data_IF_338378769077
#
_entry.id   IF_338378769077
#
_cell.length_a   1.000
_cell.length_b   1.000
_cell.length_c   1.000
_cell.angle_alpha   90.00
_cell.angle_beta   90.00
_cell.angle_gamma   90.00
#
_symmetry.space_group_name_H-M   'P 1'
#
loop_
_entity.id
_entity.type
_entity.pdbx_description
1 polymer ?
#
# COMPACT_ATOMS: atom_id res chain seq x y z
N UNK A 1 -73.03 -14.59 1.27
CA UNK A 1 -73.50 -14.13 2.08
C UNK A 1 -73.80 -14.87 3.25
N UNK A 2 -73.13 -14.99 4.75
CA UNK A 2 -72.56 -13.93 5.16
C UNK A 2 -72.31 -14.67 6.69
N UNK A 3 -70.96 -14.55 6.84
CA UNK A 3 -70.28 -14.40 8.71
C UNK A 3 -71.42 -15.56 9.94
N UNK A 4 -70.87 -16.19 10.54
CA UNK A 4 -70.44 -16.35 11.91
C UNK A 4 -69.31 -16.69 12.00
N UNK A 5 -68.16 -16.15 13.23
CA UNK A 5 -67.69 -16.43 13.47
C UNK A 5 -68.26 -16.91 15.29
N UNK A 6 -67.82 -18.27 16.16
CA UNK A 6 -67.89 -18.54 16.99
C UNK A 6 -66.83 -19.01 17.67
N UNK A 7 -66.13 -18.70 18.82
CA UNK A 7 -64.86 -19.06 19.23
C UNK A 7 -64.95 -20.67 20.20
N UNK A 8 -63.77 -21.25 20.68
CA UNK A 8 -63.45 -21.92 21.88
C UNK A 8 -62.98 -23.31 21.14
N UNK A 9 -61.76 -23.90 21.38
CA UNK A 9 -61.35 -24.12 22.90
C UNK A 9 -60.05 -24.43 22.26
N UNK A 10 -58.70 -24.59 23.44
CA UNK A 10 -58.13 -25.18 24.42
C UNK A 10 -57.23 -25.03 24.91
N UNK A 11 -56.64 -25.18 26.60
CA UNK A 11 -55.73 -24.80 27.26
C UNK A 11 -54.36 -25.57 27.10
N UNK A 12 -53.48 -24.46 27.47
CA UNK A 12 -52.53 -24.93 28.89
C UNK A 12 -51.02 -25.41 27.58
N UNK A 13 -50.15 -25.30 27.98
CA UNK A 13 -48.55 -25.47 27.59
C UNK A 13 -47.55 -24.59 28.04
N UNK A 14 -47.29 -24.39 29.33
CA UNK A 14 -46.34 -23.38 30.18
C UNK A 14 -44.89 -24.58 29.42
N UNK A 15 -44.09 -23.27 28.65
CA UNK A 15 -42.61 -23.70 28.07
C UNK A 15 -42.00 -22.78 28.31
N UNK A 16 -41.45 -22.23 29.47
CA UNK A 16 -40.32 -21.01 29.59
C UNK A 16 -39.50 -21.40 29.01
N UNK A 17 -39.63 -21.46 27.75
CA UNK A 17 -37.52 -21.50 27.17
C UNK A 17 -36.94 -19.92 27.72
N UNK A 18 -36.18 -20.43 28.86
CA UNK A 18 -35.29 -19.25 29.06
C UNK A 18 -34.06 -19.45 28.12
N UNK A 19 -34.24 -18.31 27.10
CA UNK A 19 -33.40 -17.39 26.14
C UNK A 19 -31.98 -16.52 27.07
N UNK A 20 -30.88 -18.11 27.03
CA UNK A 20 -29.75 -17.82 28.04
C UNK A 20 -29.03 -17.23 26.46
N UNK A 21 -29.15 -15.54 26.89
CA UNK A 21 -28.58 -14.96 25.36
C UNK A 21 -26.74 -15.18 26.12
N UNK A 22 -26.49 -15.78 24.65
CA UNK A 22 -24.94 -15.63 24.59
C UNK A 22 -24.47 -14.33 23.97
N UNK A 23 -23.79 -13.79 25.00
CA UNK A 23 -23.10 -12.21 25.25
C UNK A 23 -22.50 -12.77 23.89
N UNK A 24 -22.31 -12.30 22.81
CA UNK A 24 -21.73 -12.58 21.06
C UNK A 24 -21.32 -10.90 21.77
N UNK A 25 -20.00 -10.67 21.99
CA UNK A 25 -19.50 -9.02 21.67
C UNK A 25 -20.04 -8.82 20.81
N UNK A 26 -20.67 -7.15 20.80
CA UNK A 26 -20.88 -6.64 19.91
C UNK A 26 -19.26 -6.06 18.59
N UNK A 27 -19.13 -6.73 18.11
CA UNK A 27 -18.47 -6.51 16.81
C UNK A 27 -18.79 -5.02 16.19
N UNK A 28 -18.19 -3.85 16.88
CA UNK A 28 -18.48 -2.74 16.48
C UNK A 28 -17.78 -2.62 15.03
N UNK A 29 -18.93 -2.01 14.25
CA UNK A 29 -18.67 -2.22 12.97
C UNK A 29 -17.26 -1.56 12.50
N UNK A 30 -15.93 -2.21 11.87
CA UNK A 30 -15.06 -0.79 11.33
C UNK A 30 -15.55 -0.36 10.42
N UNK A 31 -15.65 1.37 10.95
CA UNK A 31 -16.12 2.07 9.82
C UNK A 31 -15.75 1.88 8.13
N UNK A 32 -16.61 1.72 7.20
CA UNK A 32 -16.53 2.01 5.95
C UNK A 32 -15.33 2.66 5.24
N UNK A 33 -14.80 2.79 5.29
CA UNK A 33 -13.77 4.24 4.83
C UNK A 33 -14.98 4.73 3.71
N UNK A 34 -15.34 6.24 3.67
CA UNK A 34 -15.61 7.06 2.65
C UNK A 34 -15.44 6.59 1.39
N UNK A 35 -16.32 6.01 0.06
CA UNK A 35 -15.80 5.94 -1.24
C UNK A 35 -15.17 6.69 -1.85
N UNK A 36 -13.58 6.85 -1.71
CA UNK A 36 -12.78 7.82 -2.74
C UNK A 36 -13.34 7.89 -4.33
N UNK A 37 -13.45 9.03 -4.96
CA UNK A 37 -13.87 9.35 -6.18
C UNK A 37 -13.11 9.07 -7.02
N UNK A 38 -13.02 8.21 -8.17
CA UNK A 38 -11.94 7.49 -9.17
C UNK A 38 -11.80 8.96 -9.41
N UNK A 39 -10.15 9.24 -9.74
CA UNK A 39 -9.28 9.98 -10.41
C UNK A 39 -8.35 9.47 -11.69
N UNK A 40 -8.30 8.49 -11.74
CA UNK A 40 -7.35 7.85 -12.51
C UNK A 40 -7.73 8.09 -14.04
N UNK A 41 -6.71 7.74 -14.73
CA UNK A 41 -6.25 7.88 -16.14
C UNK A 41 -6.42 6.08 -17.33
N UNK A 42 -6.60 5.10 -16.41
CA UNK A 42 -6.29 4.03 -16.79
C UNK A 42 -4.89 3.30 -17.05
N UNK A 43 -4.09 4.23 -16.96
CA UNK A 43 -2.14 3.65 -17.04
C UNK A 43 -1.91 3.85 -15.94
N UNK A 44 -1.59 2.80 -15.19
CA UNK A 44 -0.75 2.92 -13.91
C UNK A 44 1.09 3.34 -14.15
N UNK A 45 1.15 4.50 -13.74
CA UNK A 45 2.65 5.21 -14.17
C UNK A 45 3.07 5.14 -12.29
N UNK A 46 4.40 5.07 -12.23
CA UNK A 46 5.13 4.52 -11.25
C UNK A 46 6.11 5.57 -11.10
N UNK A 47 6.58 6.95 -10.43
CA UNK A 47 7.56 7.27 -10.14
C UNK A 47 8.43 6.37 -9.16
N UNK A 48 9.65 6.46 -9.52
CA UNK A 48 10.95 6.00 -8.90
C UNK A 48 11.32 7.32 -8.71
N UNK A 49 11.63 7.23 -6.83
CA UNK A 49 12.57 8.63 -6.75
C UNK A 49 13.79 8.51 -5.84
N UNK A 50 14.89 7.20 -6.06
CA UNK A 50 15.61 6.94 -5.75
C UNK A 50 16.84 8.18 -5.35
N UNK A 51 17.25 8.17 -4.31
CA UNK A 51 18.96 8.95 -4.43
C UNK A 51 19.76 8.75 -4.97
N UNK A 52 19.62 8.61 -6.44
CA UNK A 52 20.75 8.82 -6.82
C UNK A 52 22.10 9.30 -6.73
N UNK A 53 22.55 10.46 -5.75
CA UNK A 53 23.36 10.99 -5.33
C UNK A 53 23.21 11.65 -3.89
N UNK A 54 24.29 12.08 -3.44
CA UNK A 54 24.35 12.35 -1.79
C UNK A 54 24.93 11.32 -1.03
N UNK A 55 24.15 11.19 0.42
CA UNK A 55 24.45 10.59 1.53
C UNK A 55 24.38 9.31 1.11
N UNK A 56 22.72 8.84 0.30
CA UNK A 56 22.54 7.26 0.21
C UNK A 56 22.53 7.19 -1.24
N UNK A 57 23.06 7.66 -1.60
CA UNK A 57 23.68 6.96 -3.36
C UNK A 57 24.05 5.63 -3.49
N UNK A 58 24.57 5.11 -2.85
CA UNK A 58 24.89 3.78 -2.70
C UNK A 58 23.74 2.22 -2.77
N UNK A 59 22.84 3.62 -2.05
CA UNK A 59 21.45 2.57 -2.04
C UNK A 59 20.70 2.81 -3.37
N UNK A 60 21.40 3.64 -3.93
CA UNK A 60 20.11 3.84 -5.40
C UNK A 60 19.89 2.65 -6.43
N UNK A 61 20.90 2.55 -6.75
CA UNK A 61 20.71 0.85 -7.68
C UNK A 61 20.02 -0.23 -7.22
N UNK A 62 19.96 -0.85 -6.19
CA UNK A 62 19.46 -1.52 -5.24
C UNK A 62 17.75 -1.19 -5.42
N UNK A 63 17.31 0.28 -5.12
CA UNK A 63 16.01 0.34 -5.16
C UNK A 63 15.45 0.42 -6.23
N UNK A 64 15.95 1.03 -7.30
CA UNK A 64 15.39 1.54 -8.75
C UNK A 64 15.60 -0.33 -9.03
N UNK A 65 16.90 -1.31 -8.88
CA UNK A 65 16.43 -2.68 -9.40
C UNK A 65 15.62 -3.36 -8.71
N UNK A 66 15.02 -3.19 -7.46
CA UNK A 66 13.70 -3.38 -6.72
C UNK A 66 11.99 -3.10 -7.64
N UNK A 67 12.29 -1.94 -7.64
CA UNK A 67 11.11 -0.86 -8.45
C UNK A 67 11.09 -2.20 -9.89
N UNK A 68 12.01 -1.60 -10.72
CA UNK A 68 11.99 -2.64 -11.80
C UNK A 68 11.56 -4.05 -12.24
N UNK A 69 12.21 -4.46 -11.14
CA UNK A 69 11.64 -6.12 -10.97
C UNK A 69 10.35 -6.41 -10.75
N UNK A 70 9.73 -5.33 -9.84
CA UNK A 70 8.48 -5.71 -9.76
C UNK A 70 7.63 -5.24 -10.89
N UNK A 71 7.63 -4.05 -11.87
CA UNK A 71 7.45 -3.89 -12.88
C UNK A 71 7.28 -4.72 -13.55
N UNK A 72 8.72 -5.39 -14.30
CA UNK A 72 8.43 -6.69 -14.81
C UNK A 72 7.65 -7.89 -14.48
N UNK A 73 8.14 -8.12 -13.30
CA UNK A 73 6.78 -8.74 -12.86
C UNK A 73 5.17 -8.77 -12.63
N UNK A 74 4.90 -7.65 -13.07
CA UNK A 74 3.46 -7.19 -12.94
C UNK A 74 3.16 -7.42 -14.43
N UNK A 75 3.98 -6.73 -15.19
CA UNK A 75 3.91 -7.00 -16.64
C UNK A 75 3.90 -7.93 -17.35
N UNK A 76 4.93 -8.95 -17.16
CA UNK A 76 4.85 -10.40 -17.03
C UNK A 76 3.02 -11.17 -16.69
N UNK A 77 2.79 -10.72 -16.03
CA UNK A 77 1.37 -11.36 -15.54
C UNK A 77 0.20 -10.15 -16.11
N UNK A 78 0.74 -9.62 -17.30
CA UNK A 78 -0.79 -8.92 -17.74
C UNK A 78 -0.90 -7.30 -17.15
N UNK A 79 -0.12 -6.68 -16.51
CA UNK A 79 0.30 -5.50 -15.72
C UNK A 79 -1.07 -4.94 -15.04
N UNK A 80 -1.24 -3.82 -14.95
CA UNK A 80 -2.42 -3.41 -14.39
C UNK A 80 -3.61 -2.97 -15.44
N UNK A 81 -5.09 -3.79 -15.25
CA UNK A 81 -5.94 -3.74 -16.31
C UNK A 81 -5.68 -3.95 -17.88
N UNK A 82 -5.38 -5.25 -17.62
CA UNK A 82 -4.20 -5.30 -19.22
C UNK A 82 -3.11 -4.41 -19.94
N UNK A 83 -3.11 -3.22 -19.00
CA UNK A 83 -2.19 -2.25 -19.76
C UNK A 83 -0.81 -2.60 -19.12
N UNK A 84 0.18 -2.46 -19.87
CA UNK A 84 1.63 -2.78 -18.86
C UNK A 84 1.47 -0.86 -17.80
N UNK A 85 2.15 -1.49 -16.74
CA UNK A 85 2.62 -0.64 -15.60
C UNK A 85 3.98 -0.10 -16.47
N UNK A 86 3.98 1.47 -16.31
CA UNK A 86 5.24 2.62 -16.53
C UNK A 86 6.28 2.70 -15.40
N UNK A 87 7.26 3.18 -15.47
CA UNK A 87 8.17 3.36 -14.66
C UNK A 87 8.92 4.47 -15.06
N UNK A 88 8.77 5.25 -14.24
CA UNK A 88 9.56 7.11 -14.85
C UNK A 88 10.57 7.43 -13.54
N UNK A 89 12.06 7.58 -13.71
CA UNK A 89 13.11 7.77 -13.10
C UNK A 89 13.91 8.95 -13.00
N UNK A 90 13.56 9.91 -11.72
CA UNK A 90 14.16 11.11 -11.06
C UNK A 90 15.17 11.15 -9.84
N UNK A 91 15.83 11.90 -9.66
CA UNK A 91 16.68 11.76 -8.79
C UNK A 91 15.66 12.11 -7.28
N UNK A 92 15.81 11.72 -6.42
CA UNK A 92 15.28 12.20 -5.11
C UNK A 92 15.34 13.42 -4.43
N UNK A 93 16.68 14.06 -4.88
CA UNK A 93 17.22 15.21 -4.49
C UNK A 93 17.69 15.88 -3.26
N UNK A 94 18.51 14.52 -2.84
CA UNK A 94 19.73 14.86 -1.63
C UNK A 94 18.38 15.41 -0.41
N UNK A 95 17.48 15.47 -0.17
CA UNK A 95 17.49 16.15 1.05
C UNK A 95 17.15 17.71 0.72
N UNK A 96 17.58 18.05 -0.79
CA UNK A 96 17.11 19.12 -1.20
C UNK A 96 15.74 19.91 -1.81
N UNK A 97 15.19 20.86 -1.33
CA UNK A 97 13.79 21.05 -1.26
C UNK A 97 13.10 21.47 -3.02
N UNK A 98 14.28 22.29 -3.51
CA UNK A 98 14.34 22.37 -4.90
C UNK A 98 14.42 21.55 -5.98
N UNK A 99 15.24 20.71 -5.73
CA UNK A 99 15.59 19.74 -6.52
C UNK A 99 14.66 18.55 -6.02
N UNK A 100 14.07 18.25 -5.00
CA UNK A 100 12.91 17.28 -4.72
C UNK A 100 11.52 18.15 -5.59
N UNK A 101 11.26 19.04 -5.51
CA UNK A 101 10.34 19.88 -6.61
C UNK A 101 10.39 19.59 -7.81
N UNK A 102 11.39 19.98 -8.28
CA UNK A 102 12.07 19.67 -9.53
C UNK A 102 12.24 18.24 -10.34
N UNK A 103 11.86 17.71 -9.44
CA UNK A 103 11.41 15.84 -9.62
C UNK A 103 10.35 15.39 -9.83
N UNK A 104 9.88 16.15 -8.80
CA UNK A 104 8.21 15.93 -8.67
C UNK A 104 7.59 16.54 -9.36
N UNK A 105 7.45 17.82 -10.10
CA UNK A 105 6.99 18.64 -11.06
C UNK A 105 7.17 17.63 -12.22
N UNK A 106 8.06 16.98 -12.39
CA UNK A 106 8.13 16.31 -13.92
C UNK A 106 7.57 15.24 -13.94
N UNK A 107 7.59 14.21 -12.77
CA UNK A 107 6.58 13.21 -12.85
C UNK A 107 5.34 13.60 -12.83
N UNK A 108 4.81 14.32 -11.84
CA UNK A 108 3.39 14.70 -12.12
C UNK A 108 2.72 15.02 -13.17
N UNK A 109 4.22 15.99 -14.01
CA UNK A 109 3.77 16.14 -15.73
C UNK A 109 3.50 15.30 -16.76
N UNK A 110 3.92 14.07 -16.56
CA UNK A 110 4.21 13.15 -16.74
C UNK A 110 2.76 11.75 -16.56
N UNK A 111 1.84 12.32 -15.71
CA UNK A 111 0.85 11.47 -15.44
C UNK A 111 1.17 10.53 -13.95
N UNK A 112 2.34 11.11 -13.40
CA UNK A 112 2.61 9.65 -12.07
C UNK A 112 1.44 9.70 -11.45
N UNK A 113 1.15 8.13 -11.07
CA UNK A 113 0.24 7.79 -9.86
C UNK A 113 0.28 7.69 -8.66
N UNK A 114 2.01 7.29 -8.38
CA UNK A 114 2.21 6.75 -7.63
C UNK A 114 3.94 7.26 -7.60
N UNK A 115 4.75 8.27 -6.11
CA UNK A 115 5.87 7.93 -6.08
C UNK A 115 6.24 7.10 -5.07
N UNK A 116 7.26 6.42 -5.39
CA UNK A 116 8.60 5.34 -4.82
C UNK A 116 9.39 5.87 -4.32
N UNK A 117 9.64 6.95 -2.95
CA UNK A 117 10.52 7.44 -2.54
C UNK A 117 11.53 6.82 -1.09
N UNK A 118 12.74 7.33 -1.08
CA UNK A 118 13.61 6.22 -0.63
C UNK A 118 13.48 6.68 0.89
N UNK A 119 14.40 5.85 1.60
CA UNK A 119 14.84 6.31 3.42
C UNK A 119 14.93 7.56 3.97
N UNK A 120 14.22 8.52 3.22
CA UNK A 120 14.81 10.09 3.82
C UNK A 120 13.46 10.73 4.22
N UNK A 121 13.55 11.34 5.55
CA UNK A 121 13.05 11.78 6.36
C UNK A 121 12.18 13.30 5.18
N UNK A 122 13.52 14.13 4.84
CA UNK A 122 13.00 15.90 3.97
C UNK A 122 12.44 15.43 2.94
N UNK A 123 12.89 14.59 2.24
CA UNK A 123 12.26 14.17 0.60
C UNK A 123 10.72 13.80 1.12
N UNK A 124 10.73 12.83 1.45
CA UNK A 124 9.44 12.78 2.40
C UNK A 124 8.20 13.49 2.58
N UNK A 125 8.76 14.33 3.51
CA UNK A 125 8.01 15.41 4.11
C UNK A 125 7.87 16.49 2.88
N UNK A 126 9.17 16.94 2.20
CA UNK A 126 8.48 18.15 0.90
C UNK A 126 7.79 16.97 0.24
N UNK A 127 7.40 15.72 -0.43
CA UNK A 127 6.38 15.37 -1.24
C UNK A 127 5.50 15.39 -0.92
N UNK A 128 5.24 14.96 0.60
CA UNK A 128 4.12 15.26 1.15
C UNK A 128 2.90 16.69 1.01
N UNK A 129 4.01 17.64 1.60
CA UNK A 129 3.32 19.11 1.22
C UNK A 129 3.43 19.69 -0.43
N UNK A 130 4.35 19.22 -1.14
CA UNK A 130 4.55 19.41 -2.57
C UNK A 130 2.82 19.17 -3.01
N UNK A 131 2.20 17.64 -2.71
CA UNK A 131 1.12 16.69 -3.36
C UNK A 131 -0.29 17.93 -2.48
N UNK A 132 0.09 18.63 -0.81
CA UNK A 132 -1.15 19.12 -0.70
C UNK A 132 -1.08 20.61 -1.30
N UNK A 133 -0.33 20.90 -1.05
CA UNK A 133 0.43 22.58 -2.17
C UNK A 133 -0.13 22.14 -3.65
N UNK A 134 -0.32 21.42 -4.00
CA UNK A 134 -0.70 21.36 -5.61
C UNK A 134 -1.94 20.78 -5.97
N UNK A 135 -2.32 19.96 -4.99
CA UNK A 135 -4.03 19.20 -5.33
C UNK A 135 -3.75 17.93 -6.18
N UNK A 136 -2.26 17.43 -6.28
CA UNK A 136 -1.56 16.54 -7.08
C UNK A 136 -2.38 14.95 -6.85
N UNK A 137 -2.85 14.59 -7.90
CA UNK A 137 -3.30 13.24 -7.68
C UNK A 137 -2.18 12.47 -8.32
N UNK A 138 -1.39 12.06 -7.17
CA UNK A 138 -0.03 11.55 -6.46
C UNK A 138 -0.21 10.80 -5.49
N UNK A 139 -0.21 9.19 -5.26
CA UNK A 139 0.22 8.85 -3.91
C UNK A 139 1.91 8.83 -3.81
N UNK A 140 1.68 9.11 -2.55
CA UNK A 140 3.73 8.64 -2.02
C UNK A 140 3.80 7.51 -1.10
N UNK A 141 4.79 6.80 -1.18
CA UNK A 141 4.98 6.09 -0.68
C UNK A 141 6.42 5.78 -0.21
N UNK A 142 7.21 6.20 0.57
CA UNK A 142 8.12 6.52 1.50
C UNK A 142 8.57 5.18 2.32
N UNK A 143 9.89 4.95 2.02
CA UNK A 143 10.21 4.08 2.84
C UNK A 143 10.78 4.76 4.12
N UNK A 144 10.23 4.35 5.40
CA UNK A 144 10.42 5.13 6.74
C UNK A 144 11.87 5.33 7.04
N UNK A 145 12.58 5.79 8.11
CA UNK A 145 13.36 6.43 8.71
C UNK A 145 13.15 6.42 10.13
N UNK A 146 14.27 6.52 11.28
CA UNK A 146 14.26 6.46 12.47
C UNK A 146 13.08 7.65 12.99
N UNK A 147 13.25 8.77 12.13
CA UNK A 147 12.88 10.15 12.30
C UNK A 147 11.45 10.36 12.29
N UNK A 148 10.93 9.64 11.17
CA UNK A 148 9.41 9.56 10.56
C UNK A 148 8.62 8.09 10.90
N UNK A 149 9.12 7.26 11.60
CA UNK A 149 8.43 5.85 11.44
C UNK A 149 7.55 6.13 13.32
N UNK A 150 6.90 5.53 13.20
CA UNK A 150 6.32 5.52 14.82
C UNK A 150 7.17 5.02 15.94
N UNK A 151 7.08 4.99 17.11
CA UNK A 151 8.47 4.77 17.68
C UNK A 151 8.36 3.59 18.31
N UNK A 152 9.30 2.60 18.18
CA UNK A 152 9.96 1.54 18.59
C UNK A 152 9.45 0.25 17.45
N UNK A 153 9.21 1.31 15.74
CA UNK A 153 9.36 0.56 15.48
C UNK A 153 10.93 0.26 14.23
N UNK A 154 11.08 -0.74 13.51
CA UNK A 154 12.14 -0.91 13.53
C UNK A 154 12.60 -0.51 11.69
N UNK A 155 13.52 0.31 11.91
CA UNK A 155 13.43 1.20 10.04
C UNK A 155 15.20 0.87 9.86
N UNK A 156 15.87 -0.45 10.28
CA UNK A 156 16.91 -0.54 9.08
C UNK A 156 16.59 -1.44 8.30
N UNK A 157 17.40 -1.18 6.61
CA UNK A 157 17.43 -1.77 5.51
C UNK A 157 17.25 -3.26 5.72
N UNK A 158 16.59 -3.83 5.52
CA UNK A 158 15.89 -5.42 5.30
C UNK A 158 16.99 -5.93 4.67
N UNK A 159 17.90 -7.06 5.58
CA UNK A 159 18.38 -7.80 4.36
C UNK A 159 17.98 -8.70 4.05
N UNK A 160 17.61 -8.22 2.26
CA UNK A 160 17.39 -9.69 1.58
C UNK A 160 18.34 -10.88 1.90
N UNK A 161 17.67 -12.10 1.53
CA UNK A 161 17.69 -13.70 1.24
C UNK A 161 18.48 -13.57 -0.25
N UNK A 162 19.28 -14.77 -0.07
CA UNK A 162 19.93 -15.16 -1.52
C UNK A 162 19.00 -14.98 -2.41
N UNK A 163 17.99 -15.54 -2.17
CA UNK A 163 17.27 -15.73 -3.86
C UNK A 163 16.29 -14.65 -4.05
N UNK A 164 16.33 -13.74 -3.12
CA UNK A 164 15.95 -12.30 -3.79
C UNK A 164 17.11 -11.51 -4.42
N UNK A 165 18.30 -11.49 -3.45
CA UNK A 165 19.20 -10.70 -3.84
C UNK A 165 19.57 -11.55 -5.45
N UNK A 166 19.65 -12.60 -5.82
CA UNK A 166 19.99 -13.08 -7.53
C UNK A 166 18.88 -12.55 -8.31
N UNK A 167 17.29 -12.39 -7.85
CA UNK A 167 16.73 -11.60 -8.87
C UNK A 167 16.67 -9.99 -8.50
N UNK A 168 17.18 -9.55 -7.72
CA UNK A 168 17.96 -8.06 -8.03
C UNK A 168 18.97 -7.92 -9.20
N UNK A 169 19.89 -9.16 -9.03
CA UNK A 169 21.22 -9.05 -10.10
C UNK A 169 20.52 -9.12 -11.55
N UNK A 170 19.60 -10.29 -11.53
CA UNK A 170 18.92 -10.35 -12.75
C UNK A 170 18.05 -9.38 -13.66
N UNK A 171 17.84 -8.01 -12.25
CA UNK A 171 17.09 -7.03 -12.73
C UNK A 171 18.33 -6.31 -13.31
N UNK A 172 19.08 -6.04 -12.11
CA UNK A 172 20.60 -5.01 -12.60
C UNK A 172 21.61 -5.88 -12.06
N UNK A 173 22.60 -6.22 -13.05
CA UNK A 173 23.98 -6.70 -12.76
C UNK A 173 24.89 -6.04 -12.06
N UNK A 174 24.53 -4.44 -12.18
CA UNK A 174 25.67 -4.06 -11.41
C UNK A 174 24.97 -3.41 -9.81
N UNK A 175 23.87 -4.45 -9.22
CA UNK A 175 23.67 -3.58 -7.63
C UNK A 175 25.15 -4.55 -7.06
N UNK A 176 25.53 -3.83 -5.93
CA UNK A 176 26.74 -4.45 -5.36
C UNK A 176 26.20 -4.23 -3.57
N UNK A 177 25.50 -3.08 -3.37
CA UNK A 177 24.61 -2.85 -1.83
C UNK A 177 23.80 -3.45 -2.26
N UNK A 178 23.10 -4.16 -1.67
CA UNK A 178 21.08 -4.39 -1.62
C UNK A 178 20.28 -3.84 -0.50
N UNK A 179 20.64 -2.82 0.55
CA UNK A 179 20.07 -2.13 1.31
C UNK A 179 18.39 -1.30 0.43
N UNK A 180 17.20 -1.70 1.16
CA UNK A 180 16.01 -0.71 0.82
C UNK A 180 15.68 -1.66 -0.77
N UNK A 181 16.64 -2.50 -1.75
CA UNK A 181 15.91 -2.87 -2.70
C UNK A 181 14.43 -3.66 -2.34
N UNK A 182 14.07 -4.88 -1.31
CA UNK A 182 13.26 -5.37 -0.93
C UNK A 182 12.10 -4.51 -0.66
N UNK A 183 12.82 -3.56 0.48
CA UNK A 183 10.92 -2.42 0.41
C UNK A 183 10.85 -1.84 -0.97
N UNK A 184 11.69 -1.72 -1.53
CA UNK A 184 11.49 -0.78 -3.13
C UNK A 184 10.68 -1.75 -3.89
N UNK A 185 10.97 -2.91 -3.98
CA UNK A 185 9.92 -3.53 -4.50
C UNK A 185 8.96 -4.13 -4.37
N UNK A 186 8.64 -4.54 -2.61
CA UNK A 186 7.44 -4.61 -2.17
C UNK A 186 6.41 -3.39 -2.30
N UNK A 187 6.75 -1.99 -2.00
CA UNK A 187 6.11 -1.05 -2.14
C UNK A 187 5.78 -1.09 -3.82
N UNK A 188 6.18 -1.17 -4.36
CA UNK A 188 6.25 -1.26 -5.77
C UNK A 188 4.62 -1.82 -6.16
N UNK A 189 4.73 -3.44 -5.81
CA UNK A 189 3.96 -4.19 -5.64
C UNK A 189 2.47 -4.07 -5.23
N UNK A 190 2.66 -3.55 -3.83
CA UNK A 190 1.64 -3.00 -3.46
C UNK A 190 0.85 -2.38 -3.63
N UNK A 191 1.30 -1.06 -4.22
CA UNK A 191 1.31 0.16 -4.68
C UNK A 191 -0.10 -0.36 -6.29
N UNK A 192 0.69 -1.23 -7.46
CA UNK A 192 -0.18 -1.73 -7.92
C UNK A 192 -1.48 -2.62 -7.21
N UNK A 193 -1.25 -3.50 -6.65
CA UNK A 193 -2.20 -4.17 -6.02
C UNK A 193 -3.41 -2.80 -5.67
N UNK A 194 -2.75 -2.29 -5.08
CA UNK A 194 -4.08 -0.93 -4.65
C UNK A 194 -4.96 -0.25 -5.53
N UNK A 195 -4.17 0.02 -6.47
CA UNK A 195 -4.94 0.32 -7.80
C UNK A 195 -5.78 -0.59 -8.31
N UNK A 196 -5.50 -2.10 -8.24
CA UNK A 196 -6.29 -2.94 -8.39
C UNK A 196 -7.75 -3.06 -7.81
N UNK A 197 -7.32 -3.34 -6.47
CA UNK A 197 -8.69 -3.25 -5.47
C UNK A 197 -9.26 -2.40 -5.55
N UNK A 198 -8.73 -1.12 -5.41
CA UNK A 198 -9.70 0.36 -5.58
C UNK A 198 -10.44 0.54 -7.01
N UNK A 199 -9.59 -0.53 -8.32
CA UNK A 199 -10.50 -0.48 -9.52
C UNK A 199 -9.70 1.17 -10.11
N UNK A 200 -9.15 2.15 -9.71
CA UNK A 200 -8.87 3.16 -10.09
C UNK A 200 -7.13 3.46 -9.63
N UNK A 201 -6.35 3.86 -10.42
CA UNK A 201 -5.28 4.02 -10.38
C UNK A 201 -4.77 5.91 -10.00
N UNK A 202 -5.77 6.50 -9.59
CA UNK A 202 -5.81 7.72 -8.96
C UNK A 202 -4.58 7.79 -7.55
N UNK A 203 -4.30 8.68 -7.21
CA UNK A 203 -3.23 8.78 -6.09
C UNK A 203 -4.12 8.88 -4.56
N UNK A 204 -5.34 9.30 -4.43
CA UNK A 204 -6.06 9.05 -3.56
C UNK A 204 -6.26 7.68 -3.60
N UNK A 205 -6.82 6.98 -4.66
CA UNK A 205 -7.34 5.58 -4.44
C UNK A 205 -6.03 4.45 -4.13
N UNK A 206 -5.15 4.89 -4.68
CA UNK A 206 -3.21 4.44 -4.32
C UNK A 206 -3.54 4.54 -2.76
N UNK A 207 -3.37 5.57 -2.39
CA UNK A 207 -3.26 5.80 -0.81
C UNK A 207 -4.30 5.06 0.04
N UNK A 208 -5.28 5.23 0.09
CA UNK A 208 -6.41 3.91 0.78
C UNK A 208 -6.54 2.74 0.24
N UNK A 209 -6.43 2.24 -0.84
CA UNK A 209 -6.22 0.82 -1.27
C UNK A 209 -4.75 0.20 -0.73
N UNK A 210 -3.81 1.09 -0.58
CA UNK A 210 -2.70 0.67 0.10
C UNK A 210 -3.44 -0.04 1.65
N UNK A 211 -4.21 0.62 2.13
CA UNK A 211 -4.30 0.15 3.82
C UNK A 211 -5.62 -1.50 3.44
N UNK A 212 -6.05 -1.57 2.34
CA UNK A 212 -6.67 -2.50 2.10
C UNK A 212 -5.51 -3.92 1.48
N UNK A 213 -4.86 -3.82 1.15
CA UNK A 213 -3.83 -4.98 0.56
C UNK A 213 -2.71 -5.25 1.77
N UNK A 214 -2.32 -4.31 2.14
CA UNK A 214 -1.73 -4.71 3.80
C UNK A 214 -2.22 -4.99 5.11
N UNK A 215 -3.91 -5.20 5.38
CA UNK A 215 -4.92 -5.71 6.02
C UNK A 215 -4.28 -7.35 6.42
N UNK A 216 -3.90 -7.08 7.36
CA UNK A 216 -3.42 -8.33 8.29
C UNK A 216 -4.35 -9.73 8.51
N UNK A 217 -5.55 -9.06 8.15
CA UNK A 217 -6.80 -9.85 8.78
C UNK A 217 -7.02 -10.63 7.07
N UNK A 218 -6.54 -10.00 6.13
CA UNK A 218 -6.85 -10.64 4.67
C UNK A 218 -5.96 -11.86 4.74
N UNK A 219 -6.26 -12.52 3.59
CA UNK A 219 -5.19 -13.89 2.79
C UNK A 219 -4.00 -13.49 2.69
N UNK A 220 -3.14 -13.83 3.08
CA UNK A 220 -1.82 -13.54 3.06
C UNK A 220 -0.80 -14.42 1.35
N UNK A 221 -1.30 -13.25 0.90
CA UNK A 221 -0.51 -13.42 -0.29
C UNK A 221 0.75 -12.78 -0.72
N UNK A 222 1.74 -13.31 -1.14
CA UNK A 222 3.23 -12.91 -1.22
C UNK A 222 3.99 -12.76 -2.38
N UNK A 223 3.10 -12.66 -3.92
CA UNK A 223 3.39 -12.31 -4.90
C UNK A 223 2.19 -11.53 -6.07
N UNK A 224 2.47 -10.99 -6.84
CA UNK A 224 1.27 -9.91 -7.64
C UNK A 224 0.24 -10.73 -8.27
N UNK A 225 0.51 -11.89 -8.50
CA UNK A 225 -0.80 -13.07 -9.24
C UNK A 225 -0.99 -13.62 -8.05
N UNK A 226 -0.94 -13.92 -7.26
CA UNK A 226 -1.40 -14.79 -6.22
C UNK A 226 -2.38 -13.84 -5.56
N UNK A 227 -2.14 -12.64 -5.18
CA UNK A 227 -2.94 -11.66 -4.75
C UNK A 227 -3.76 -10.97 -5.57
N UNK A 228 -4.13 -10.78 -6.77
CA UNK A 228 -5.11 -10.58 -8.23
C UNK A 228 -5.86 -12.14 -7.89
N UNK A 229 -5.43 -13.07 -7.66
CA UNK A 229 -6.07 -14.16 -7.74
C UNK A 229 -7.14 -13.96 -6.50
N UNK A 230 -6.39 -13.98 -5.36
CA UNK A 230 -7.55 -13.78 -4.56
C UNK A 230 -8.05 -12.81 -4.25
N UNK A 231 -8.10 -11.71 -5.06
CA UNK A 231 -8.96 -10.34 -5.46
C UNK A 231 -10.31 -10.79 -6.31
N UNK A 232 -9.73 -11.56 -7.07
CA UNK A 232 -11.06 -12.03 -8.52
C UNK A 232 -11.97 -12.86 -7.39
N UNK A 233 -11.54 -13.71 -6.18
CA UNK A 233 -12.28 -14.47 -5.36
C UNK A 233 -12.38 -13.74 -4.51
N UNK A 234 -12.83 -12.70 -4.98
CA UNK A 234 -13.38 -11.43 -3.49
C UNK A 234 -12.84 -11.56 -2.35
N UNK A 235 -11.87 -11.85 -1.75
CA UNK A 235 -10.97 -11.91 -0.65
C UNK A 235 -10.32 -10.57 -0.36
N UNK A 236 -10.73 -10.41 0.87
CA UNK A 236 -9.47 -9.34 1.58
C UNK A 236 -8.10 -9.96 1.39
N UNK A 237 -7.22 -8.89 0.79
CA UNK A 237 -5.68 -9.84 0.79
C UNK A 237 -4.72 -9.21 2.14
N UNK A 238 -3.48 -9.62 2.46
CA UNK A 238 -2.69 -9.29 3.17
C UNK A 238 -1.35 -9.02 2.15
N UNK A 239 -1.04 -8.57 1.17
CA UNK A 239 0.60 -8.37 0.85
C UNK A 239 1.61 -8.46 1.85
N UNK A 240 2.61 -9.49 1.47
CA UNK A 240 3.44 -10.26 2.50
C UNK A 240 4.63 -10.00 1.41
N UNK A 241 6.10 -9.31 1.37
CA UNK A 241 7.01 -9.53 0.20
C UNK A 241 8.31 -9.89 0.67
N UNK A 242 9.62 -9.83 0.36
CA UNK A 242 10.58 -10.13 0.83
C UNK A 242 11.01 -9.33 1.96
N UNK A 243 10.01 -7.72 1.74
CA UNK A 243 10.91 -7.14 2.80
C UNK A 243 9.81 -7.35 4.52
N UNK A 244 8.89 -8.39 4.02
CA UNK A 244 7.70 -8.50 5.68
C UNK A 244 6.30 -7.50 5.02
N UNK A 245 6.11 -7.79 6.38
CA UNK A 245 4.49 -7.24 6.54
C UNK A 245 4.76 -5.90 6.36
N UNK A 246 4.26 -4.67 5.32
CA UNK A 246 4.06 -3.83 5.04
C UNK A 246 3.05 -3.21 6.59
N UNK A 247 3.49 -1.84 6.49
CA UNK A 247 2.57 -1.19 7.70
C UNK A 247 2.66 0.63 7.21
N UNK A 248 1.76 0.99 6.44
CA UNK A 248 1.57 1.85 5.75
C UNK A 248 0.78 3.37 6.38
N UNK A 249 1.30 4.68 6.59
CA UNK A 249 0.71 5.43 7.29
C UNK A 249 0.05 6.55 6.11
N UNK A 250 -1.04 6.74 5.69
CA UNK A 250 -1.76 7.31 4.69
C UNK A 250 -1.19 9.06 4.89
N UNK A 251 -1.55 9.40 6.51
CA UNK A 251 -1.11 10.86 6.64
C UNK A 251 0.28 11.23 6.04
N UNK A 252 1.49 10.71 6.19
CA UNK A 252 3.13 10.48 5.91
C UNK A 252 3.03 9.91 4.80
N UNK A 253 2.53 9.06 4.20
CA UNK A 253 2.59 8.56 3.32
C UNK A 253 4.36 7.71 3.43
N UNK A 254 4.34 7.05 4.73
CA UNK A 254 5.36 6.52 5.15
C UNK A 254 5.18 5.18 5.40
N UNK A 255 5.87 4.14 5.04
CA UNK A 255 5.79 2.32 4.90
C UNK A 255 7.34 2.23 5.86
N UNK A 256 6.49 1.15 7.12
CA UNK A 256 7.54 0.31 7.73
C UNK A 256 7.46 -1.31 7.11
N UNK A 257 8.55 -1.60 7.98
CA UNK A 257 8.55 -3.21 7.70
C UNK A 257 8.64 -4.06 9.15
N UNK A 258 8.03 -5.37 9.24
CA UNK A 258 7.33 -5.69 10.03
C UNK A 258 6.35 -5.54 10.99
N UNK A 259 6.62 -5.77 12.28
CA UNK A 259 5.97 -5.51 13.45
C UNK A 259 4.94 -4.27 13.18
N UNK A 260 3.76 -4.78 13.27
CA UNK A 260 3.05 -3.24 13.86
C UNK A 260 2.57 -2.79 14.76
N UNK A 261 3.43 -0.90 14.88
CA UNK A 261 2.90 -0.56 16.17
C UNK A 261 1.30 0.34 16.46
N UNK A 262 0.59 0.25 17.09
CA UNK A 262 -0.48 0.71 17.14
C UNK A 262 0.37 2.40 17.87
N UNK A 263 0.17 2.87 17.18
CA UNK A 263 0.00 4.49 17.85
C UNK A 263 -1.62 4.50 17.99
N UNK A 264 -0.96 5.23 19.71
CA UNK A 264 -2.61 6.10 20.35
C UNK A 264 -2.58 7.40 19.60
N UNK A 265 -3.76 7.47 18.65
CA UNK A 265 -4.27 8.75 18.07
C UNK A 265 -4.64 9.62 19.49
N UNK A 266 -3.82 10.75 20.21
CA UNK A 266 -4.15 11.41 21.07
C UNK A 266 -5.40 12.45 20.30
N UNK A 267 -6.38 12.33 21.14
CA UNK A 267 -7.72 12.82 21.05
C UNK A 267 -7.41 14.31 21.04
N UNK A 268 -7.31 15.09 19.98
CA UNK A 268 -7.21 16.50 19.48
C UNK A 268 -8.54 17.42 20.22
#
# INVERSE_FOLDING_TARGET
>A
MGLNKIAATIVAGALALTLAGCSGGEVTPTATPTPVKPSGDGVLRIGDMTPVTGDLAAYSASQAAGIELAVREINEQGGYNKVPVEVLHRNAGDGDVAATEASFNDLVSRGVDVIIAPASTGVAETLVELVAKNDANVAIVSIATKDNAPKGATVTAVKADDAFVAQLKSSDPSVTEYGYGAESYDLTIASALAATVSKDDGGASITQGLIAVTNQAGFKCTSYGMCVSAVNDKQAINYVGPAGQINYDTETGVAYFGKTIVVEKKKK
#
